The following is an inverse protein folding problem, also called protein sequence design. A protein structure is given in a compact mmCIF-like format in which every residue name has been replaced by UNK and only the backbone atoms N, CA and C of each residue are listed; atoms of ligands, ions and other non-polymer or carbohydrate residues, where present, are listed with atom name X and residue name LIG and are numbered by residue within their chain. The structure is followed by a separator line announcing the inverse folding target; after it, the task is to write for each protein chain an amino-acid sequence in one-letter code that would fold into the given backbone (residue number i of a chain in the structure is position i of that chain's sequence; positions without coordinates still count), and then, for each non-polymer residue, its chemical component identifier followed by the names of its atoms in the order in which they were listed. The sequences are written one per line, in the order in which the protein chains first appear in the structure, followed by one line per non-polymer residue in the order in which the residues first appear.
data_IF_383426299488
#
_entry.id   IF_383426299488
#
_cell.length_a   1.000
_cell.length_b   1.000
_cell.length_c   1.000
_cell.angle_alpha   90.00
_cell.angle_beta   90.00
_cell.angle_gamma   90.00
#
_symmetry.space_group_name_H-M   'P 1'
#
loop_
_entity.id
_entity.type
_entity.pdbx_description
1 polymer ?
#
# COMPACT_ATOMS: atom_id res chain seq x y z
N UNK A 1 -22.96 -1.15 -22.88
CA UNK A 1 -22.18 -2.03 -21.97
C UNK A 1 -20.64 -2.35 -23.07
N UNK A 2 -19.84 -1.27 -22.78
CA UNK A 2 -18.32 -1.31 -23.10
C UNK A 2 -17.42 -1.67 -22.36
N UNK A 3 -16.22 -2.49 -22.08
CA UNK A 3 -15.32 -2.78 -20.85
C UNK A 3 -14.66 -2.04 -21.13
N UNK A 4 -14.50 -0.65 -20.67
CA UNK A 4 -13.47 0.01 -21.01
C UNK A 4 -12.87 0.23 -19.51
N UNK A 5 -11.68 -1.29 -20.03
CA UNK A 5 -10.58 -1.63 -18.91
C UNK A 5 -9.42 -0.60 -19.62
N UNK A 6 -8.66 0.03 -19.04
CA UNK A 6 -7.86 1.42 -19.36
C UNK A 6 -6.70 0.46 -20.06
N UNK A 7 -6.69 0.60 -21.38
CA UNK A 7 -5.53 -0.19 -22.05
C UNK A 7 -4.21 0.06 -20.81
N UNK A 8 -3.65 -1.15 -20.79
CA UNK A 8 -1.91 -0.95 -19.46
C UNK A 8 -1.34 -0.04 -20.05
N UNK A 9 -0.55 1.03 -19.74
CA UNK A 9 0.18 2.37 -20.24
C UNK A 9 1.77 1.74 -20.29
N UNK A 10 1.94 1.14 -19.37
CA UNK A 10 3.42 0.36 -19.00
C UNK A 10 3.39 -0.96 -19.69
N UNK A 11 4.73 -1.19 -19.89
CA UNK A 11 5.39 -2.71 -20.61
C UNK A 11 6.56 -2.95 -19.80
N UNK A 12 7.09 -3.81 -19.13
CA UNK A 12 7.15 -4.52 -18.32
C UNK A 12 8.18 -5.69 -19.18
N UNK A 13 9.96 -5.79 -19.42
CA UNK A 13 10.53 -6.29 -20.40
C UNK A 13 11.54 -7.48 -19.51
N UNK A 14 11.50 -8.44 -19.57
CA UNK A 14 11.71 -9.68 -18.84
C UNK A 14 13.25 -10.21 -19.70
N UNK A 15 14.20 -10.43 -19.28
CA UNK A 15 15.71 -11.45 -19.59
C UNK A 15 16.45 -10.29 -20.26
N UNK A 16 16.70 -9.14 -20.31
CA UNK A 16 17.50 -8.30 -20.89
C UNK A 16 18.51 -8.15 -19.86
N UNK A 17 19.66 -8.22 -20.54
CA UNK A 17 21.30 -8.16 -19.93
C UNK A 17 20.97 -7.23 -18.83
N UNK A 18 21.03 -7.22 -17.30
CA UNK A 18 21.12 -6.97 -16.43
C UNK A 18 19.59 -6.56 -15.65
N UNK A 19 18.99 -6.77 -16.28
CA UNK A 19 17.71 -6.52 -16.04
C UNK A 19 17.05 -7.29 -14.87
N UNK A 20 16.16 -6.42 -13.70
CA UNK A 20 15.97 -7.20 -12.32
C UNK A 20 14.27 -7.18 -12.46
N UNK A 21 13.74 -8.03 -12.01
CA UNK A 21 12.12 -8.04 -11.97
C UNK A 21 11.83 -7.67 -10.79
N UNK A 22 11.39 -6.41 -10.68
CA UNK A 22 11.31 -5.24 -9.28
C UNK A 22 9.25 -6.06 -8.78
N UNK A 23 9.39 -5.35 -7.22
CA UNK A 23 7.98 -5.40 -6.54
C UNK A 23 6.57 -4.56 -7.53
N UNK A 24 7.49 -3.71 -7.47
CA UNK A 24 6.59 -2.43 -8.38
C UNK A 24 6.08 -3.10 -9.48
N UNK A 25 6.78 -3.95 -10.31
CA UNK A 25 6.76 -4.18 -11.53
C UNK A 25 6.07 -5.70 -11.30
N UNK A 26 6.09 -6.43 -10.34
CA UNK A 26 4.84 -7.71 -9.85
C UNK A 26 3.36 -7.52 -9.92
N UNK A 27 3.81 -6.21 -8.87
CA UNK A 27 1.97 -5.63 -8.37
C UNK A 27 1.86 -5.30 -9.76
N UNK A 28 2.28 -3.92 -10.86
CA UNK A 28 1.68 -3.17 -12.42
C UNK A 28 1.16 -4.64 -13.00
N UNK A 29 1.78 -5.62 -13.16
CA UNK A 29 1.20 -6.81 -14.11
C UNK A 29 0.55 -7.95 -13.15
N UNK A 30 0.27 -7.92 -11.61
CA UNK A 30 -0.58 -9.07 -11.61
C UNK A 30 -2.11 -8.00 -11.40
N UNK A 31 -1.61 -6.93 -10.83
CA UNK A 31 -3.19 -6.00 -11.22
C UNK A 31 -3.64 -5.47 -12.57
N UNK A 32 -3.49 -6.80 -13.69
CA UNK A 32 -3.45 -5.76 -15.02
C UNK A 32 -2.83 -4.37 -15.30
N UNK A 33 -2.22 -3.37 -14.66
CA UNK A 33 -1.47 -2.29 -15.08
C UNK A 33 -0.40 -1.94 -16.13
N UNK A 34 0.14 -3.42 -16.24
CA UNK A 34 0.75 -3.56 -17.10
C UNK A 34 1.22 -4.68 -18.12
N UNK A 35 1.69 -4.86 -19.39
CA UNK A 35 2.12 -5.27 -19.94
C UNK A 35 3.06 -6.62 -19.99
N UNK A 36 3.53 -7.87 -20.26
CA UNK A 36 4.85 -7.98 -20.34
C UNK A 36 5.36 -8.43 -21.61
N UNK A 37 6.29 -8.45 -21.57
CA UNK A 37 7.42 -8.57 -23.31
C UNK A 37 8.95 -9.64 -22.40
N UNK A 38 9.23 -10.57 -23.16
CA UNK A 38 10.12 -11.04 -22.96
C UNK A 38 11.24 -10.57 -23.86
N UNK A 39 12.71 -9.91 -23.55
CA UNK A 39 13.12 -9.63 -24.40
C UNK A 39 13.85 -10.48 -25.54
N UNK A 40 14.37 -9.74 -26.89
CA UNK A 40 14.42 -10.73 -27.65
C UNK A 40 15.95 -11.22 -27.61
N UNK A 41 17.02 -10.63 -26.80
CA UNK A 41 18.40 -11.10 -26.77
C UNK A 41 18.38 -12.26 -25.87
N UNK A 42 17.51 -12.77 -24.70
CA UNK A 42 17.38 -14.18 -24.12
C UNK A 42 16.38 -15.05 -24.93
N UNK A 43 15.42 -14.41 -26.16
CA UNK A 43 15.09 -15.72 -26.73
C UNK A 43 15.54 -16.22 -27.72
N UNK A 44 16.21 -15.66 -28.20
CA UNK A 44 17.76 -15.69 -29.22
C UNK A 44 18.28 -16.83 -29.02
N UNK A 45 19.17 -16.97 -27.95
CA UNK A 45 19.76 -17.23 -26.51
C UNK A 45 18.74 -19.10 -26.26
N UNK A 46 17.56 -18.69 -25.66
CA UNK A 46 16.72 -20.23 -25.63
C UNK A 46 16.68 -21.30 -27.33
N UNK A 47 16.70 -20.51 -28.61
CA UNK A 47 16.14 -20.83 -29.47
C UNK A 47 17.62 -21.42 -30.10
N UNK A 48 18.55 -20.71 -29.79
CA UNK A 48 19.70 -21.64 -29.83
C UNK A 48 20.20 -22.33 -29.00
N UNK A 49 19.31 -22.39 -28.09
CA UNK A 49 20.27 -23.76 -27.12
C UNK A 49 18.98 -25.04 -27.12
N UNK A 50 18.03 -24.97 -27.40
CA UNK A 50 17.03 -25.26 -27.32
C UNK A 50 17.07 -26.80 -28.53
N UNK A 51 18.16 -26.51 -29.32
CA UNK A 51 18.54 -27.04 -30.63
C UNK A 51 19.76 -28.54 -29.76
N UNK A 52 19.92 -28.42 -28.86
CA UNK A 52 21.05 -29.55 -28.44
C UNK A 52 20.44 -29.79 -27.20
N UNK A 53 19.12 -30.29 -27.23
CA UNK A 53 18.34 -30.96 -26.31
C UNK A 53 18.42 -32.40 -26.33
N UNK A 54 18.77 -32.82 -24.97
CA UNK A 54 18.97 -34.71 -25.55
C UNK A 54 17.86 -35.67 -24.91
N UNK A 55 16.54 -35.03 -24.45
CA UNK A 55 15.60 -35.40 -23.48
C UNK A 55 14.11 -35.33 -23.96
N UNK A 56 13.09 -36.28 -24.36
CA UNK A 56 12.31 -36.02 -25.01
C UNK A 56 11.16 -35.15 -24.27
N UNK A 57 10.15 -34.00 -24.60
CA UNK A 57 9.06 -33.33 -24.20
C UNK A 57 8.13 -34.49 -23.05
N UNK A 58 7.79 -33.73 -22.04
CA UNK A 58 7.08 -33.95 -21.58
C UNK A 58 5.69 -33.58 -20.96
N UNK A 59 4.48 -33.99 -21.20
CA UNK A 59 2.90 -33.49 -21.33
C UNK A 59 3.05 -33.22 -19.73
N UNK A 60 2.61 -31.78 -19.15
CA UNK A 60 2.94 -31.40 -17.95
C UNK A 60 1.49 -30.42 -17.89
N UNK A 61 1.05 -30.82 -16.90
CA UNK A 61 0.40 -29.32 -16.53
C UNK A 61 0.48 -28.50 -15.73
N UNK A 62 0.63 -27.46 -15.54
CA UNK A 62 1.32 -26.73 -14.48
C UNK A 62 -0.06 -25.94 -13.16
N UNK A 63 0.28 -26.46 -12.24
CA UNK A 63 -1.26 -26.18 -11.53
C UNK A 63 -0.93 -24.82 -10.83
N UNK A 64 -2.12 -24.30 -10.86
CA UNK A 64 -2.24 -23.23 -10.04
C UNK A 64 -3.10 -23.27 -9.06
N UNK A 65 -2.04 -22.88 -7.85
CA UNK A 65 -2.53 -23.03 -6.38
C UNK A 65 -4.57 -22.26 -6.71
N UNK A 66 -5.25 -23.18 -5.75
CA UNK A 66 -6.93 -23.14 -5.97
C UNK A 66 -7.14 -21.74 -5.16
N UNK A 67 -6.02 -21.92 -3.98
CA UNK A 67 -6.34 -20.48 -2.78
C UNK A 67 -5.98 -19.45 -3.76
N UNK A 68 -5.42 -19.32 -4.58
CA UNK A 68 -4.79 -17.78 -4.78
C UNK A 68 -5.73 -17.01 -5.16
N UNK A 69 -5.72 -15.72 -4.94
CA UNK A 69 -6.45 -14.68 -5.82
C UNK A 69 -6.08 -14.51 -7.35
N UNK A 70 -6.78 -14.31 -7.93
CA UNK A 70 -6.53 -13.95 -9.26
C UNK A 70 -5.15 -13.06 -9.51
N UNK A 71 -4.84 -11.79 -8.63
CA UNK A 71 -3.90 -11.06 -8.89
C UNK A 71 -2.93 -12.17 -8.09
N UNK A 72 -2.75 -13.02 -7.03
CA UNK A 72 -1.51 -13.36 -6.35
C UNK A 72 -1.21 -15.06 -7.66
N UNK A 73 -2.22 -15.05 -8.66
CA UNK A 73 -2.54 -15.84 -9.54
C UNK A 73 -1.32 -15.59 -10.92
N UNK A 74 -1.60 -13.98 -11.37
CA UNK A 74 -0.94 -13.24 -12.06
C UNK A 74 0.79 -13.53 -11.68
N UNK A 75 0.82 -12.88 -10.00
CA UNK A 75 2.33 -12.85 -9.62
C UNK A 75 3.11 -14.08 -9.54
N UNK A 76 2.39 -15.07 -9.88
CA UNK A 76 3.19 -16.48 -9.25
C UNK A 76 3.62 -16.50 -11.14
N UNK A 77 2.73 -16.64 -11.81
CA UNK A 77 2.95 -16.48 -13.13
C UNK A 77 4.09 -15.46 -13.51
N UNK A 78 4.14 -14.35 -13.66
CA UNK A 78 5.12 -13.67 -13.67
C UNK A 78 6.55 -14.01 -13.01
N UNK A 79 6.52 -14.48 -11.90
CA UNK A 79 7.65 -14.85 -11.12
C UNK A 79 8.28 -16.37 -11.82
N UNK A 80 7.20 -16.78 -11.72
CA UNK A 80 7.75 -18.00 -12.55
C UNK A 80 8.03 -18.19 -14.30
N UNK A 81 8.09 -17.11 -14.87
CA UNK A 81 8.27 -16.67 -16.06
C UNK A 81 9.90 -16.21 -16.34
N UNK A 82 9.95 -14.78 -15.02
CA UNK A 82 11.24 -14.54 -14.39
C UNK A 82 12.26 -16.02 -14.35
N UNK A 83 11.66 -16.72 -13.33
CA UNK A 83 12.61 -17.75 -13.28
C UNK A 83 13.45 -18.90 -14.25
N UNK A 84 11.75 -19.06 -15.42
CA UNK A 84 12.35 -19.79 -15.78
C UNK A 84 13.29 -18.84 -17.40
N UNK A 85 13.47 -17.92 -17.33
CA UNK A 85 14.24 -17.11 -17.59
C UNK A 85 15.53 -16.86 -17.51
N UNK A 86 15.75 -16.66 -15.95
CA UNK A 86 16.59 -17.08 -15.49
C UNK A 86 17.49 -18.30 -15.64
N UNK A 87 17.16 -19.35 -15.37
CA UNK A 87 17.99 -20.92 -15.51
C UNK A 87 18.38 -20.70 -16.90
N UNK A 88 17.94 -19.74 -18.16
CA UNK A 88 18.83 -19.83 -19.76
C UNK A 88 18.64 -21.65 -20.49
N UNK A 89 18.00 -22.30 -19.57
CA UNK A 89 17.76 -23.91 -20.22
C UNK A 89 16.34 -23.72 -20.82
N UNK A 90 15.45 -23.40 -20.34
CA UNK A 90 13.88 -23.27 -20.40
C UNK A 90 14.00 -23.07 -22.41
N UNK A 91 12.76 -23.75 -22.57
CA UNK A 91 12.12 -23.43 -24.14
C UNK A 91 11.61 -22.32 -24.50
N UNK A 92 12.05 -21.95 -25.45
CA UNK A 92 11.04 -20.45 -25.53
C UNK A 92 9.13 -20.91 -25.44
N UNK A 93 9.03 -21.91 -25.66
CA UNK A 93 7.42 -22.29 -25.70
C UNK A 93 6.73 -21.87 -24.10
N UNK A 94 7.15 -22.13 -23.41
CA UNK A 94 6.31 -22.24 -21.96
C UNK A 94 6.89 -20.48 -21.80
N UNK A 95 7.69 -20.17 -21.62
CA UNK A 95 8.12 -18.48 -21.21
C UNK A 95 6.71 -17.63 -22.49
N UNK A 96 6.81 -18.01 -23.43
CA UNK A 96 6.21 -17.24 -24.39
C UNK A 96 4.66 -17.28 -24.32
N UNK A 97 4.11 -18.71 -23.60
CA UNK A 97 2.73 -18.74 -23.52
C UNK A 97 2.73 -18.35 -21.74
N UNK A 98 3.15 -17.80 -20.73
CA UNK A 98 2.94 -17.41 -19.71
C UNK A 98 2.79 -16.08 -20.31
N UNK A 99 3.74 -15.32 -21.12
CA UNK A 99 4.08 -13.84 -21.41
C UNK A 99 2.62 -13.71 -22.11
N UNK A 100 2.00 -14.46 -22.97
CA UNK A 100 0.82 -14.48 -23.69
C UNK A 100 -0.43 -14.17 -22.43
N UNK A 101 -0.38 -15.43 -22.04
CA UNK A 101 -1.99 -15.20 -20.91
C UNK A 101 -1.62 -14.21 -19.99
N UNK A 102 -0.19 -13.92 -19.55
CA UNK A 102 -0.04 -12.25 -18.46
C UNK A 102 -0.81 -11.34 -19.78
N UNK A 103 -0.83 -11.49 -20.79
CA UNK A 103 -1.12 -9.81 -21.74
C UNK A 103 -2.92 -10.20 -22.04
N UNK A 104 -3.50 -11.31 -21.44
CA UNK A 104 -4.72 -11.50 -22.55
C UNK A 104 -5.71 -10.85 -22.13
N UNK A 105 -5.58 -10.45 -20.23
CA UNK A 105 -6.11 -9.74 -19.27
C UNK A 105 -7.25 -10.64 -19.26
N UNK A 106 -7.27 -12.25 -19.21
CA UNK A 106 -8.15 -13.19 -19.15
C UNK A 106 -8.42 -13.12 -17.25
N UNK A 107 -10.30 -13.13 -16.86
CA UNK A 107 -10.37 -13.75 -15.40
C UNK A 107 -9.86 -14.71 -15.15
N UNK A 108 -9.78 -15.76 -16.27
CA UNK A 108 -8.96 -17.51 -16.38
C UNK A 108 -8.00 -17.37 -16.68
N UNK A 109 -7.06 -17.77 -15.61
CA UNK A 109 -5.84 -18.49 -16.16
C UNK A 109 -5.73 -20.23 -16.06
N UNK A 110 -5.50 -20.23 -17.56
CA UNK A 110 -5.19 -21.74 -17.85
C UNK A 110 -4.27 -21.73 -18.71
N UNK A 111 -3.10 -22.57 -18.62
CA UNK A 111 -2.06 -22.81 -19.48
C UNK A 111 -2.27 -23.98 -19.86
N UNK A 112 -3.46 -24.97 -20.12
CA UNK A 112 -4.02 -26.18 -20.19
C UNK A 112 -2.83 -27.34 -20.22
N UNK A 113 -2.41 -28.19 -21.40
CA UNK A 113 -1.41 -29.24 -20.88
C UNK A 113 -0.45 -28.35 -22.02
N UNK A 114 0.79 -28.38 -21.14
CA UNK A 114 2.18 -27.83 -22.29
C UNK A 114 2.91 -28.92 -22.20
N UNK A 115 3.45 -28.62 -23.06
CA UNK A 115 5.07 -29.67 -23.52
C UNK A 115 6.31 -29.00 -22.96
N UNK A 116 6.86 -29.52 -21.57
CA UNK A 116 8.09 -29.11 -20.59
C UNK A 116 9.42 -30.29 -20.71
N UNK A 117 10.63 -29.45 -21.30
CA UNK A 117 11.48 -30.97 -20.99
C UNK A 117 11.51 -31.02 -19.26
N UNK A 118 12.88 -31.99 -19.31
CA UNK A 118 12.87 -32.27 -17.61
C UNK A 118 13.74 -31.05 -16.66
N UNK A 119 14.48 -30.18 -17.49
CA UNK A 119 14.94 -28.77 -16.60
C UNK A 119 13.96 -28.25 -16.12
N UNK A 120 12.95 -27.76 -17.35
CA UNK A 120 11.57 -26.94 -16.92
C UNK A 120 10.89 -27.48 -15.80
N UNK A 121 10.71 -28.96 -15.85
CA UNK A 121 10.11 -29.78 -14.75
C UNK A 121 10.69 -29.51 -13.51
N UNK A 122 11.97 -29.63 -13.60
CA UNK A 122 12.89 -29.24 -12.57
C UNK A 122 12.99 -28.10 -11.45
N UNK A 123 12.56 -26.83 -12.88
CA UNK A 123 12.12 -25.40 -12.60
C UNK A 123 11.06 -25.50 -11.88
N UNK A 124 9.89 -25.97 -12.20
CA UNK A 124 8.41 -25.94 -11.65
C UNK A 124 8.16 -26.32 -10.20
N UNK A 125 8.71 -27.27 -10.15
CA UNK A 125 9.05 -28.41 -9.03
C UNK A 125 9.54 -27.37 -7.42
N UNK A 126 10.84 -26.58 -8.14
CA UNK A 126 12.09 -26.36 -7.29
C UNK A 126 11.98 -25.10 -7.05
N UNK A 127 11.08 -24.10 -7.86
CA UNK A 127 10.89 -22.67 -7.95
C UNK A 127 10.05 -22.59 -7.20
N UNK A 128 10.23 -21.82 -5.78
CA UNK A 128 8.99 -21.00 -5.17
C UNK A 128 8.16 -20.05 -5.71
N UNK A 129 7.84 -20.09 -6.70
CA UNK A 129 7.21 -18.91 -7.86
C UNK A 129 6.23 -18.45 -7.07
N UNK A 130 5.03 -19.25 -6.81
CA UNK A 130 3.75 -18.39 -5.78
C UNK A 130 4.63 -18.27 -5.14
N UNK A 131 5.27 -18.11 -4.01
CA UNK A 131 5.95 -17.54 -2.76
C UNK A 131 6.77 -16.29 -3.22
N UNK A 132 7.27 -16.23 -3.77
CA UNK A 132 7.89 -14.95 -4.76
C UNK A 132 7.23 -13.98 -5.04
N UNK A 133 6.06 -14.54 -6.05
CA UNK A 133 4.71 -13.96 -6.61
C UNK A 133 4.30 -12.93 -5.93
N UNK A 134 4.05 -13.97 -4.52
CA UNK A 134 3.09 -13.18 -3.40
C UNK A 134 3.98 -12.23 -2.43
N UNK A 135 5.10 -12.46 -2.83
CA UNK A 135 6.09 -11.35 -1.74
C UNK A 135 6.33 -10.27 -2.61
N UNK A 136 6.19 -9.73 -4.07
CA UNK A 136 6.14 -9.02 -4.70
C UNK A 136 5.30 -8.43 -4.48
N UNK A 137 3.85 -8.82 -4.34
CA UNK A 137 2.95 -8.15 -3.81
C UNK A 137 2.79 -7.58 -2.72
N UNK A 138 3.69 -8.28 -1.71
CA UNK A 138 3.49 -7.72 -0.20
C UNK A 138 4.44 -6.69 -0.16
N UNK A 139 5.55 -6.78 -1.00
CA UNK A 139 6.73 -5.81 -1.03
C UNK A 139 6.12 -4.54 -1.28
N UNK A 140 5.87 -4.29 -2.09
CA UNK A 140 5.00 -3.06 -2.93
C UNK A 140 3.91 -2.09 -2.27
N UNK A 141 2.65 -2.95 -2.21
CA UNK A 141 2.09 -2.66 -1.05
C UNK A 141 2.17 -2.44 0.33
N UNK A 142 3.18 -3.08 0.89
CA UNK A 142 3.58 -2.83 2.37
C UNK A 142 4.43 -1.47 2.00
N UNK A 143 5.30 -1.28 1.88
CA UNK A 143 6.17 -0.11 1.21
C UNK A 143 5.37 1.26 1.05
N UNK A 144 4.18 1.10 0.47
CA UNK A 144 3.19 2.18 0.14
C UNK A 144 2.51 2.31 1.33
N UNK A 145 1.98 1.02 1.82
CA UNK A 145 1.13 1.31 3.22
C UNK A 145 1.79 1.86 4.33
N UNK A 146 3.24 1.82 4.58
CA UNK A 146 4.52 2.39 5.87
C UNK A 146 4.26 3.42 5.69
N UNK A 147 4.42 4.35 4.02
CA UNK A 147 4.19 5.73 3.59
C UNK A 147 3.03 6.70 4.22
N UNK A 148 1.63 5.87 3.85
CA UNK A 148 0.67 6.59 3.83
C UNK A 148 0.40 6.71 5.06
N UNK A 149 0.35 5.69 5.98
CA UNK A 149 0.10 5.16 7.58
C UNK A 149 0.70 6.19 8.04
N UNK A 150 2.12 6.76 7.55
CA UNK A 150 2.62 8.34 8.54
C UNK A 150 2.14 9.60 7.60
N UNK A 151 1.22 9.69 6.59
CA UNK A 151 0.65 10.78 6.48
C UNK A 151 -0.63 10.65 7.29
N UNK A 152 -1.25 9.60 6.90
CA UNK A 152 -2.44 9.78 7.76
C UNK A 152 -2.67 10.03 8.87
N UNK A 153 -1.50 9.32 10.03
CA UNK A 153 -1.06 9.20 11.26
C UNK A 153 -0.86 10.91 11.35
N UNK A 154 -0.47 11.46 10.77
CA UNK A 154 0.00 13.05 11.34
C UNK A 154 -1.45 14.25 10.83
N UNK A 155 -2.33 13.54 10.19
CA UNK A 155 -3.64 13.97 9.47
C UNK A 155 -4.38 13.84 11.05
N UNK A 156 -4.59 12.75 11.29
CA UNK A 156 -4.90 12.21 12.33
C UNK A 156 -4.57 12.84 13.63
N UNK A 157 -3.14 13.03 14.35
CA UNK A 157 -3.21 14.29 14.96
C UNK A 157 -3.78 15.52 14.86
N UNK A 158 -4.18 16.50 13.94
CA UNK A 158 -4.02 17.48 13.96
C UNK A 158 -6.16 17.27 14.01
N UNK A 159 -6.98 16.26 13.52
CA UNK A 159 -8.21 16.02 13.40
C UNK A 159 -8.75 15.70 14.89
N UNK A 160 -7.53 15.11 15.89
CA UNK A 160 -8.06 14.47 17.34
C UNK A 160 -7.42 16.04 18.17
N UNK A 161 -6.64 17.15 17.49
CA UNK A 161 -6.20 17.75 18.56
C UNK A 161 -4.90 16.94 19.21
N UNK A 162 -4.50 16.31 18.73
CA UNK A 162 -3.32 15.18 19.83
C UNK A 162 -2.68 16.06 20.18
N UNK A 163 -1.98 15.51 21.28
CA UNK A 163 -0.51 15.56 22.07
C UNK A 163 0.59 15.04 21.10
N UNK A 164 1.41 15.75 20.68
CA UNK A 164 2.98 15.11 19.55
C UNK A 164 4.04 14.99 20.34
N UNK A 165 4.40 15.14 21.45
CA UNK A 165 5.25 15.13 22.15
C UNK A 165 5.87 13.94 22.15
N UNK A 166 5.49 12.85 22.09
CA UNK A 166 6.14 11.47 21.60
C UNK A 166 6.79 11.66 20.53
N UNK A 167 6.88 12.29 19.75
CA UNK A 167 7.85 12.89 18.41
C UNK A 167 8.68 13.55 18.76
N UNK A 168 9.01 14.03 19.98
CA UNK A 168 10.57 14.29 20.18
C UNK A 168 11.54 13.26 20.96
N UNK A 169 11.68 12.25 19.57
CA UNK A 169 12.73 11.57 19.56
C UNK A 169 14.31 12.15 19.01
N UNK A 170 15.07 11.84 20.17
CA UNK A 170 16.87 12.30 19.68
C UNK A 170 17.18 11.27 19.16
N UNK A 171 18.06 11.05 18.47
CA UNK A 171 19.44 10.30 18.52
C UNK A 171 20.19 10.15 19.21
N UNK A 172 20.46 9.72 20.16
CA UNK A 172 21.68 9.23 21.36
C UNK A 172 22.82 9.78 20.82
N UNK A 173 22.79 9.20 19.31
CA UNK A 173 24.63 9.76 18.93
C UNK A 173 25.60 9.01 19.37
N UNK A 174 25.41 7.75 20.12
CA UNK A 174 25.64 6.45 20.14
C UNK A 174 25.88 5.45 19.02
N UNK A 175 25.11 5.77 17.89
CA UNK A 175 24.59 4.68 16.76
C UNK A 175 24.15 3.47 17.38
N UNK A 176 23.26 3.70 18.30
CA UNK A 176 22.67 2.57 18.84
C UNK A 176 20.83 2.80 18.94
N UNK A 177 20.60 3.73 18.58
CA UNK A 177 18.99 4.41 18.20
C UNK A 177 18.56 3.77 17.09
N UNK A 178 17.21 3.43 17.45
CA UNK A 178 15.86 2.76 16.50
C UNK A 178 15.76 3.78 15.27
N UNK A 179 16.84 3.75 14.29
CA UNK A 179 16.48 4.45 13.57
C UNK A 179 15.63 4.83 12.71
N UNK A 180 14.64 3.49 12.56
CA UNK A 180 13.08 4.20 11.83
C UNK A 180 12.67 4.70 12.91
N UNK A 181 12.30 4.55 14.33
CA UNK A 181 11.65 5.47 15.57
C UNK A 181 11.71 6.30 15.30
N UNK A 182 13.37 7.45 14.88
CA UNK A 182 13.47 8.66 15.04
C UNK A 182 13.58 8.89 13.72
N UNK A 183 13.29 8.41 12.87
CA UNK A 183 12.97 8.39 11.31
C UNK A 183 11.26 8.85 11.46
N UNK A 184 10.46 8.15 11.71
CA UNK A 184 9.24 8.54 11.47
C UNK A 184 8.71 9.36 12.29
N UNK A 185 9.35 9.93 13.73
CA UNK A 185 9.03 10.75 14.68
C UNK A 185 9.54 12.12 13.49
N UNK A 186 10.74 12.43 12.88
CA UNK A 186 11.23 13.12 12.50
C UNK A 186 10.02 13.16 10.79
N UNK A 187 9.63 12.48 10.59
CA UNK A 187 8.78 12.69 9.33
C UNK A 187 7.36 13.69 9.62
N UNK A 188 6.71 13.10 10.85
CA UNK A 188 5.44 13.31 11.25
C UNK A 188 5.72 14.76 11.93
N UNK A 189 6.80 15.43 12.22
CA UNK A 189 7.50 16.92 12.78
C UNK A 189 7.52 17.43 11.60
N UNK A 190 7.77 17.21 10.25
CA UNK A 190 7.77 17.89 8.97
C UNK A 190 6.57 18.19 8.61
N UNK A 191 5.41 16.90 8.44
CA UNK A 191 4.14 17.37 8.23
C UNK A 191 3.12 18.22 8.86
N UNK A 192 3.70 17.92 10.22
CA UNK A 192 2.68 19.02 11.21
C UNK A 192 3.73 20.14 11.22
N UNK A 193 4.62 20.59 10.71
CA UNK A 193 5.38 21.94 10.96
C UNK A 193 4.62 23.08 10.91
N UNK A 194 4.09 23.72 11.86
CA UNK A 194 3.59 24.97 11.99
C UNK A 194 2.27 24.51 12.15
N UNK A 195 1.64 24.17 12.87
CA UNK A 195 -0.20 23.27 12.89
C UNK A 195 -0.10 24.35 14.20
N UNK A 196 -1.43 24.50 14.57
CA UNK A 196 -2.05 24.88 15.70
C UNK A 196 -3.33 24.57 16.27
N UNK A 197 -3.25 22.99 15.62
CA UNK A 197 -4.20 22.24 15.74
C UNK A 197 -3.53 21.05 16.85
N UNK A 198 -2.76 19.80 17.08
CA UNK A 198 -2.31 19.64 17.95
C UNK A 198 -2.02 20.16 19.26
N UNK A 199 -1.26 19.10 20.35
CA UNK A 199 -0.52 19.42 21.83
C UNK A 199 -2.31 19.66 22.97
N UNK A 200 -3.01 19.43 22.50
CA UNK A 200 -4.42 19.90 23.62
C UNK A 200 -4.58 18.80 24.11
N UNK A 201 -5.00 17.09 23.15
CA UNK A 201 -5.00 16.01 24.23
C UNK A 201 -4.41 14.84 24.22
N UNK A 202 -4.15 14.00 24.92
CA UNK A 202 -3.27 12.62 24.90
C UNK A 202 -4.28 12.09 24.81
N UNK A 203 -3.28 11.29 23.27
CA UNK A 203 -3.84 9.73 23.12
C UNK A 203 -2.75 8.91 23.04
N UNK A 204 -2.78 7.50 23.62
CA UNK A 204 -2.42 6.43 23.37
C UNK A 204 -2.17 6.30 22.16
N UNK A 205 -2.83 6.21 21.44
CA UNK A 205 -2.44 5.29 19.86
C UNK A 205 -1.63 6.41 18.81
N UNK A 206 -1.82 7.76 19.15
CA UNK A 206 -0.35 8.78 18.79
C UNK A 206 0.90 9.11 19.41
N UNK A 207 0.50 8.46 20.82
CA UNK A 207 2.36 8.19 21.69
C UNK A 207 2.94 6.93 21.11
N UNK A 208 2.46 6.17 20.80
CA UNK A 208 2.73 4.90 20.09
C UNK A 208 3.05 4.69 18.08
N UNK A 209 2.65 6.14 17.60
CA UNK A 209 2.99 5.97 16.41
C UNK A 209 4.92 5.85 15.94
N UNK A 210 5.68 6.50 17.08
CA UNK A 210 6.74 6.04 16.53
C UNK A 210 7.50 4.82 16.30
N UNK A 211 7.29 4.04 17.26
CA UNK A 211 7.36 2.79 17.32
C UNK A 211 6.61 1.81 16.99
N UNK A 212 5.72 1.97 16.58
CA UNK A 212 4.21 1.02 15.55
C UNK A 212 4.69 1.33 14.20
N UNK A 213 5.08 2.24 13.27
CA UNK A 213 5.31 2.98 12.46
C UNK A 213 7.04 2.56 11.86
N UNK A 214 7.56 2.84 13.13
CA UNK A 214 8.75 2.41 13.05
C UNK A 214 9.37 0.87 12.89
N UNK A 215 8.93 -0.08 13.74
CA UNK A 215 9.04 -1.13 13.73
C UNK A 215 8.23 -1.57 12.15
N UNK A 216 7.36 -1.21 11.75
CA UNK A 216 6.83 -1.74 10.68
C UNK A 216 7.95 -1.35 9.35
N UNK A 217 8.18 0.08 9.52
CA UNK A 217 9.01 0.35 8.42
C UNK A 217 10.69 -0.37 8.20
N UNK A 218 11.07 -0.90 9.26
CA UNK A 218 12.22 -1.71 9.50
C UNK A 218 11.99 -2.89 9.12
N UNK A 219 10.67 -3.42 9.18
CA UNK A 219 10.38 -4.85 8.73
C UNK A 219 10.21 -5.08 7.12
N UNK A 220 9.42 -4.18 6.70
CA UNK A 220 8.92 -4.06 5.24
C UNK A 220 10.42 -3.52 4.12
N UNK A 221 11.38 -3.03 4.96
CA UNK A 221 12.81 -2.85 4.46
C UNK A 221 13.40 -4.59 4.59
N UNK A 222 13.33 -5.14 5.29
CA UNK A 222 13.75 -6.54 5.42
C UNK A 222 13.16 -7.37 4.35
N UNK A 223 11.94 -7.35 4.16
CA UNK A 223 10.68 -7.97 3.03
C UNK A 223 10.90 -6.94 1.60
N UNK A 224 11.32 -5.93 1.42
CA UNK A 224 12.14 -5.46 0.34
C UNK A 224 13.49 -6.63 -0.14
N UNK A 225 14.11 -6.27 0.53
CA UNK A 225 15.54 -6.73 0.67
C UNK A 225 15.47 -8.19 0.23
N UNK A 226 14.79 -9.06 0.80
CA UNK A 226 14.59 -10.41 0.95
C UNK A 226 13.65 -10.24 -0.57
N UNK A 227 12.35 -10.00 -0.83
CA UNK A 227 11.72 -10.65 -2.49
C UNK A 227 12.50 -10.34 -3.40
N UNK A 228 13.76 -9.21 -3.28
CA UNK A 228 14.60 -8.61 -4.41
C UNK A 228 15.21 -9.14 -4.68
N UNK A 229 15.96 -10.28 -3.80
CA UNK A 229 16.80 -11.45 -3.83
C UNK A 229 16.01 -12.98 -4.66
N UNK A 230 15.18 -12.74 -3.77
CA UNK A 230 14.13 -13.91 -3.71
C UNK A 230 13.46 -14.18 -5.41
N UNK A 231 12.76 -12.86 -6.00
CA UNK A 231 12.43 -12.96 -7.36
C UNK A 231 13.71 -13.09 -8.79
N UNK A 232 14.80 -12.68 -8.11
CA UNK A 232 15.72 -12.20 -9.21
C UNK A 232 17.24 -13.24 -9.15
N UNK A 233 16.99 -14.66 -8.24
CA UNK A 233 17.56 -15.67 -7.89
C UNK A 233 17.73 -16.86 -8.78
N UNK A 234 18.71 -17.09 -9.40
CA UNK A 234 18.00 -18.53 -10.85
C UNK A 234 18.59 -19.54 -10.14
N UNK A 235 17.52 -20.43 -10.48
CA UNK A 235 17.32 -21.69 -9.71
C UNK A 235 18.49 -22.29 -10.03
N UNK A 236 19.78 -22.83 -9.63
CA UNK A 236 20.66 -23.73 -9.94
C UNK A 236 19.52 -25.22 -8.91
N UNK A 237 19.28 -26.27 -9.87
CA UNK A 237 18.10 -26.97 -9.54
C UNK A 237 18.32 -28.01 -8.16
N UNK A 238 19.81 -27.56 -7.72
CA UNK A 238 20.70 -28.66 -6.74
C UNK A 238 20.95 -28.05 -5.39
N UNK A 239 20.19 -26.58 -4.86
CA UNK A 239 20.33 -25.62 -3.96
C UNK A 239 18.83 -25.08 -3.33
N UNK A 240 17.67 -25.39 -4.11
CA UNK A 240 16.04 -25.08 -3.60
C UNK A 240 16.01 -25.10 -2.16
N UNK A 241 16.50 -25.56 -1.57
CA UNK A 241 16.09 -25.90 0.10
C UNK A 241 15.98 -24.29 0.80
N UNK A 242 14.63 -24.70 1.48
CA UNK A 242 14.85 -23.15 2.83
C UNK A 242 14.08 -22.20 2.46
N UNK A 243 13.57 -22.28 1.10
CA UNK A 243 13.28 -20.65 0.39
C UNK A 243 12.03 -20.08 1.07
N UNK A 244 11.11 -20.99 1.74
CA UNK A 244 9.80 -21.10 2.61
C UNK A 244 10.41 -20.55 4.09
N UNK A 245 11.12 -20.99 4.37
CA UNK A 245 11.76 -20.88 5.90
C UNK A 245 12.48 -19.50 5.81
N UNK A 246 13.09 -18.97 4.97
CA UNK A 246 14.00 -18.07 5.03
C UNK A 246 12.74 -16.50 4.47
N UNK A 247 11.62 -16.80 3.75
CA UNK A 247 10.93 -15.90 3.18
C UNK A 247 9.59 -15.77 4.75
N UNK A 248 9.85 -16.37 5.57
CA UNK A 248 8.96 -16.56 7.06
C UNK A 248 9.72 -16.08 7.86
N UNK A 249 10.77 -16.10 7.72
CA UNK A 249 11.54 -15.32 8.74
C UNK A 249 11.14 -13.48 8.75
N UNK A 250 11.05 -13.01 7.52
CA UNK A 250 11.00 -11.88 7.31
C UNK A 250 9.71 -11.77 7.32
N UNK A 251 8.78 -11.98 6.63
CA UNK A 251 7.33 -11.80 6.33
C UNK A 251 6.48 -12.59 7.91
N UNK A 252 7.20 -13.04 8.56
CA UNK A 252 6.26 -13.34 10.27
C UNK A 252 6.10 -11.77 11.00
N UNK A 253 7.39 -11.65 10.93
CA UNK A 253 7.32 -9.68 11.59
C UNK A 253 6.52 -8.74 10.96
N UNK A 254 6.54 -8.91 9.71
CA UNK A 254 5.51 -8.08 8.98
C UNK A 254 3.81 -8.42 9.53
N UNK A 255 3.21 -9.58 9.43
CA UNK A 255 2.15 -9.40 9.92
C UNK A 255 2.04 -9.12 11.36
N UNK A 256 3.02 -9.49 11.78
CA UNK A 256 2.82 -8.83 13.60
C UNK A 256 2.89 -7.03 13.68
N UNK A 257 3.71 -6.42 12.75
CA UNK A 257 3.97 -5.20 12.42
C UNK A 257 2.50 -4.55 11.58
N UNK A 258 1.83 -5.25 10.96
CA UNK A 258 0.48 -4.63 10.06
C UNK A 258 -0.56 -5.15 11.28
N UNK A 259 -0.71 -6.06 12.49
CA UNK A 259 -1.49 -6.31 13.08
C UNK A 259 -1.89 -5.33 14.48
N UNK A 260 -0.67 -4.55 14.67
CA UNK A 260 -0.43 -3.51 15.67
C UNK A 260 -0.69 -2.11 14.49
N UNK A 261 -0.28 -1.49 13.47
CA UNK A 261 -0.43 -0.70 12.73
C UNK A 261 -2.43 -1.05 12.47
N UNK A 262 -2.80 -1.93 12.33
CA UNK A 262 -4.30 -1.87 12.31
C UNK A 262 -4.91 -1.11 13.33
N UNK A 263 -4.74 -2.09 14.32
CA UNK A 263 -5.19 -1.89 15.88
C UNK A 263 -4.76 -0.30 16.63
N UNK A 264 -3.23 0.28 16.40
CA UNK A 264 -3.44 1.74 16.63
C UNK A 264 -4.24 2.77 15.44
N UNK A 265 -4.42 2.52 14.49
CA UNK A 265 -5.31 3.02 13.03
C UNK A 265 -6.64 2.95 13.42
N UNK A 266 -7.16 1.86 13.60
CA UNK A 266 -8.35 1.70 14.08
C UNK A 266 -8.57 2.42 15.39
N UNK A 267 -7.80 2.39 16.76
CA UNK A 267 -8.03 3.36 17.42
C UNK A 267 -7.88 4.87 17.36
N UNK A 268 -7.15 5.67 16.21
CA UNK A 268 -7.09 7.18 15.85
C UNK A 268 -8.67 7.18 14.90
N UNK A 269 -8.89 6.29 14.25
CA UNK A 269 -10.10 6.25 13.70
C UNK A 269 -10.91 6.86 14.35
N UNK A 270 -11.35 5.90 15.01
CA UNK A 270 -12.62 6.38 16.29
C UNK A 270 -12.24 7.44 16.89
N UNK A 271 -11.20 7.99 17.51
CA UNK A 271 -10.98 8.71 17.77
C UNK A 271 -11.24 10.23 17.29
N UNK A 272 -10.74 10.04 15.52
CA UNK A 272 -11.35 11.12 14.93
C UNK A 272 -13.09 11.18 14.27
N UNK A 273 -13.48 10.15 14.44
CA UNK A 273 -15.01 10.25 14.56
C UNK A 273 -15.43 10.72 15.45
N UNK A 274 -15.18 10.88 17.20
CA UNK A 274 -15.31 11.32 18.47
C UNK A 274 -15.46 13.00 18.10
N UNK A 275 -14.33 13.00 17.48
CA UNK A 275 -13.95 14.56 17.48
C UNK A 275 -14.89 15.34 16.33
N UNK A 276 -16.17 15.14 15.43
CA UNK A 276 -16.15 15.60 14.49
C UNK A 276 -17.44 16.58 15.66
N UNK A 277 -17.50 18.04 15.58
CA UNK A 277 -18.35 18.57 16.01
C UNK A 277 -19.99 18.58 15.77
N UNK A 278 -20.21 18.03 14.35
CA UNK A 278 -21.37 17.95 13.71
C UNK A 278 -22.20 16.40 14.19
N UNK A 279 -23.36 16.50 14.62
CA UNK A 279 -23.42 15.05 15.28
C UNK A 279 -24.47 14.43 14.20
N UNK A 280 -25.28 14.90 13.18
CA UNK A 280 -25.59 14.24 12.23
C UNK A 280 -24.48 13.71 11.42
N UNK A 281 -23.55 14.42 11.19
CA UNK A 281 -21.90 13.91 10.11
C UNK A 281 -21.89 13.10 10.90
N UNK A 282 -21.53 13.05 12.67
CA UNK A 282 -20.80 12.14 13.09
C UNK A 282 -21.93 10.85 12.66
N UNK A 283 -22.87 10.82 13.28
CA UNK A 283 -23.84 8.95 13.20
C UNK A 283 -23.67 9.11 11.99
N UNK A 284 -24.17 9.70 10.73
CA UNK A 284 -23.90 9.01 9.04
C UNK A 284 -22.46 8.30 9.37
N UNK A 285 -21.57 8.54 9.43
CA UNK A 285 -20.11 8.36 8.90
C UNK A 285 -19.78 6.94 10.29
N UNK A 286 -19.82 7.48 11.27
CA UNK A 286 -19.98 6.34 12.21
C UNK A 286 -20.90 5.05 11.69
N UNK A 287 -22.17 4.95 11.26
CA UNK A 287 -22.97 3.79 10.67
C UNK A 287 -21.96 3.47 9.81
N UNK A 288 -21.57 4.25 8.87
CA UNK A 288 -20.53 3.77 7.75
C UNK A 288 -19.21 3.00 8.24
N UNK A 289 -18.47 3.60 9.06
CA UNK A 289 -17.70 2.86 9.54
C UNK A 289 -17.88 1.67 10.10
N UNK A 290 -18.94 1.61 11.10
CA UNK A 290 -19.23 0.32 11.71
C UNK A 290 -19.26 -0.54 10.65
N UNK A 291 -19.90 -0.62 9.60
CA UNK A 291 -20.91 -1.62 8.10
C UNK A 291 -19.58 -1.74 7.91
N UNK A 292 -18.42 -1.07 7.21
CA UNK A 292 -17.68 -1.41 6.37
C UNK A 292 -15.68 -1.45 6.91
N UNK A 293 -15.64 -1.02 7.97
CA UNK A 293 -14.25 -1.18 8.49
C UNK A 293 -13.99 -2.24 9.44
N UNK A 294 -12.76 -3.26 8.90
CA UNK A 294 -12.59 -4.37 9.27
C UNK A 294 -12.08 -3.89 11.08
N UNK A 295 -12.92 -5.15 11.83
CA UNK A 295 -12.62 -5.07 13.00
C UNK A 295 -11.71 -5.17 13.63
N UNK A 296 -11.37 -5.16 15.26
CA UNK A 296 -10.21 -5.79 15.66
C UNK A 296 -10.35 -7.16 16.03
N UNK A 297 -11.27 -7.81 15.88
CA UNK A 297 -11.34 -9.49 15.70
C UNK A 297 -11.19 -10.05 14.64
N UNK A 298 -11.36 -9.50 13.48
CA UNK A 298 -11.09 -9.42 12.49
C UNK A 298 -9.81 -9.55 12.15
N UNK A 299 -8.65 -8.42 12.44
CA UNK A 299 -7.39 -8.50 12.53
C UNK A 299 -6.96 -9.84 13.55
N UNK A 300 -7.37 -9.76 14.74
CA UNK A 300 -7.17 -11.16 15.85
C UNK A 300 -7.27 -12.27 14.62
N UNK A 301 -8.20 -12.80 14.04
CA UNK A 301 -8.52 -13.84 13.80
C UNK A 301 -7.55 -14.07 12.49
N UNK A 302 -7.24 -13.07 11.27
CA UNK A 302 -6.19 -13.19 10.43
C UNK A 302 -4.83 -13.37 10.46
N UNK A 303 -4.82 -12.65 12.22
CA UNK A 303 -3.54 -13.16 12.77
C UNK A 303 -3.22 -14.50 13.38
N UNK A 304 -4.41 -15.01 13.56
CA UNK A 304 -4.39 -16.65 14.26
C UNK A 304 -3.76 -17.39 12.72
N UNK A 305 -4.95 -17.11 11.99
CA UNK A 305 -4.60 -18.32 10.45
C UNK A 305 -3.15 -18.20 9.95
N UNK A 306 -3.03 -16.94 10.31
CA UNK A 306 -1.02 -16.41 9.63
C UNK A 306 -0.53 -17.57 10.46
N UNK A 307 -0.51 -17.22 12.09
CA UNK A 307 0.09 -18.53 12.84
C UNK A 307 -0.06 -19.58 12.48
N UNK A 308 -0.97 -20.17 12.66
CA UNK A 308 -1.32 -21.67 12.01
C UNK A 308 -0.70 -21.95 10.50
N UNK A 309 -0.71 -21.61 9.63
CA UNK A 309 0.00 -21.66 8.70
C UNK A 309 1.23 -21.91 8.54
N UNK A 310 1.76 -20.89 9.24
CA UNK A 310 3.47 -20.90 9.53
C UNK A 310 3.65 -22.25 10.32
N UNK A 311 3.08 -22.23 11.30
CA UNK A 311 3.54 -23.73 12.27
C UNK A 311 3.25 -24.64 11.38
N UNK A 312 2.27 -25.25 10.41
CA UNK A 312 1.88 -25.85 9.41
C UNK A 312 3.12 -26.54 8.42
N UNK A 313 3.92 -25.13 8.55
CA UNK A 313 4.49 -25.39 7.23
C UNK A 313 4.22 -25.06 5.96
N UNK A 314 2.80 -24.13 5.67
CA UNK A 314 2.06 -24.20 4.70
C UNK A 314 2.41 -22.76 3.94
N UNK A 315 3.55 -22.47 3.21
CA UNK A 315 4.23 -21.02 3.20
C UNK A 315 3.52 -20.56 1.98
N UNK A 316 2.52 -21.18 1.43
CA UNK A 316 1.59 -20.65 0.00
C UNK A 316 0.32 -19.74 0.86
N UNK A 317 -0.31 -20.55 1.85
CA UNK A 317 -1.06 -20.08 2.33
C UNK A 317 -0.41 -19.12 4.03
N UNK A 318 0.34 -19.41 4.40
CA UNK A 318 0.44 -18.17 4.72
C UNK A 318 0.88 -16.91 4.21
N UNK A 319 1.32 -16.98 3.16
CA UNK A 319 1.75 -15.47 1.91
C UNK A 319 0.35 -14.89 1.66
N UNK A 320 -0.85 -16.15 1.98
CA UNK A 320 -1.89 -15.61 0.98
C UNK A 320 -2.97 -14.78 2.32
N UNK A 321 -2.61 -15.35 3.50
CA UNK A 321 -3.38 -14.82 4.87
C UNK A 321 -2.77 -13.62 5.02
N UNK A 322 -1.32 -13.36 4.69
CA UNK A 322 -0.95 -11.62 4.85
C UNK A 322 -0.62 -10.94 3.92
N UNK A 323 -1.28 -11.78 2.74
CA UNK A 323 -2.16 -10.56 1.78
C UNK A 323 -2.99 -9.73 2.44
N UNK A 324 -3.83 -11.03 2.71
CA UNK A 324 -5.05 -10.82 3.19
C UNK A 324 -5.31 -9.75 4.48
N UNK A 325 -4.87 -9.85 5.40
CA UNK A 325 -4.18 -9.13 6.80
C UNK A 325 -3.56 -7.39 6.16
N UNK A 326 -2.43 -7.13 4.86
CA UNK A 326 -2.27 -6.29 4.47
C UNK A 326 -3.20 -5.68 4.13
N UNK A 327 -4.50 -5.98 3.26
CA UNK A 327 -5.47 -5.59 2.76
C UNK A 327 -6.47 -5.26 3.94
N UNK A 328 -6.85 -5.57 4.84
CA UNK A 328 -7.48 -5.38 5.95
C UNK A 328 -6.82 -4.13 6.50
N UNK A 329 -5.47 -4.35 6.77
CA UNK A 329 -4.91 -3.03 7.61
C UNK A 329 -5.23 -1.73 6.70
N UNK A 330 -4.67 -1.92 5.04
CA UNK A 330 -4.71 -0.88 4.66
C UNK A 330 -6.74 -0.09 4.17
N UNK A 331 -7.04 -1.06 4.36
CA UNK A 331 -8.51 -0.50 4.33
C UNK A 331 -8.97 0.42 6.07
N UNK A 332 -8.61 -0.14 6.64
CA UNK A 332 -8.25 1.22 8.24
C UNK A 332 -7.70 2.22 7.93
N UNK A 333 -6.16 2.08 7.49
CA UNK A 333 -5.97 3.48 6.99
C UNK A 333 -6.70 4.27 6.48
N UNK A 334 -7.30 3.68 5.11
CA UNK A 334 -8.03 4.95 4.64
C UNK A 334 -9.35 5.37 5.58
N UNK A 335 -10.21 4.28 6.51
CA UNK A 335 -11.44 4.52 7.64
C UNK A 335 -10.54 5.83 7.97
N UNK A 336 -9.38 5.78 8.87
CA UNK A 336 -8.64 6.76 9.54
C UNK A 336 -8.15 7.83 8.86
N UNK A 337 -8.13 8.05 7.63
CA UNK A 337 -8.15 8.86 6.65
C UNK A 337 -9.20 9.27 6.67
N UNK A 338 -10.51 9.31 5.57
CA UNK A 338 -11.82 9.29 5.90
C UNK A 338 -12.13 10.58 6.93
N UNK A 339 -11.83 9.41 8.06
CA UNK A 339 -12.18 9.84 9.56
C UNK A 339 -11.45 11.43 9.58
N UNK A 340 -10.50 11.07 9.61
CA UNK A 340 -9.79 12.68 9.92
C UNK A 340 -10.10 13.51 9.16
N UNK A 341 -10.30 13.17 7.94
CA UNK A 341 -10.64 14.42 6.72
C UNK A 341 -11.81 15.02 7.09
N UNK A 342 -13.00 14.28 7.54
CA UNK A 342 -13.93 14.52 8.03
C UNK A 342 -14.31 15.30 9.42
N UNK A 343 -13.89 14.85 9.82
CA UNK A 343 -13.35 15.71 11.45
C UNK A 343 -12.76 17.06 11.13
N UNK A 344 -11.60 17.57 10.52
CA UNK A 344 -11.42 18.60 9.63
C UNK A 344 -12.23 19.33 8.74
N UNK A 345 -12.56 18.90 7.73
CA UNK A 345 -13.00 19.74 7.03
C UNK A 345 -14.94 19.84 6.72
N UNK A 346 -15.25 18.76 7.24
CA UNK A 346 -16.74 18.59 7.15
C UNK A 346 -17.70 19.59 7.75
N UNK A 347 -17.65 20.79 8.83
CA UNK A 347 -18.47 21.26 9.38
C UNK A 347 -18.05 22.47 8.34
N UNK A 348 -17.25 23.08 7.79
CA UNK A 348 -17.09 23.97 6.67
C UNK A 348 -17.58 24.23 5.10
N UNK A 349 -17.84 22.66 5.05
CA UNK A 349 -18.54 22.35 3.49
C UNK A 349 -19.90 22.25 3.60
N UNK A 350 -19.88 21.44 4.65
CA UNK A 350 -21.29 20.83 4.70
C UNK A 350 -22.51 22.46 5.62
N UNK A 351 -21.62 23.50 6.07
CA UNK A 351 -22.05 23.90 6.41
C UNK A 351 -22.32 25.41 4.96
N UNK A 352 -21.80 25.35 3.52
CA UNK A 352 -21.76 26.12 2.77
C UNK A 352 -22.92 25.37 1.72
N UNK A 353 -23.61 23.93 1.90
CA UNK A 353 -24.67 23.90 1.57
C UNK A 353 -25.98 24.15 2.04
N UNK A 354 -26.05 24.41 3.07
CA UNK A 354 -27.14 25.00 3.95
C UNK A 354 -27.47 26.73 3.54
N UNK A 355 -26.47 27.01 3.42
CA UNK A 355 -27.16 28.46 3.24
C UNK A 355 -27.78 29.03 1.50
N UNK A 356 -28.09 28.13 0.93
CA UNK A 356 -28.58 28.25 -0.60
C UNK A 356 -29.85 28.14 -0.88
N UNK A 357 -30.64 28.10 0.24
CA UNK A 357 -32.34 27.86 0.22
C UNK A 357 -33.43 28.92 0.55
N UNK A 358 -32.50 30.27 1.31
CA UNK A 358 -33.66 31.05 1.48
C UNK A 358 -32.72 33.06 1.04
N UNK A 359 -33.36 32.56 -0.34
CA UNK A 359 -33.61 34.04 -0.75
C UNK A 359 -35.08 34.36 0.15
N UNK A 360 -34.72 35.89 0.87
CA UNK A 360 -35.58 36.13 1.75
C UNK A 360 -34.80 37.28 2.04
N UNK A 361 -35.05 38.65 1.60
CA UNK A 361 -34.82 39.63 2.44
C UNK A 361 -35.44 40.33 4.16
N UNK A 362 -34.45 39.79 4.82
CA UNK A 362 -35.13 40.83 6.49
C UNK A 362 -33.52 40.49 6.91
N UNK A 363 -33.40 42.39 6.93
CA UNK A 363 -32.48 43.23 8.00
C UNK A 363 -32.92 42.86 9.29
N UNK A 364 -31.96 42.46 10.13
CA UNK A 364 -31.64 42.82 11.34
C UNK A 364 -31.36 41.58 12.53
N UNK A 365 -30.20 41.00 12.92
CA UNK A 365 -29.60 41.58 14.08
C UNK A 365 -28.14 41.35 14.39
N UNK A 366 -27.27 41.99 14.71
CA UNK A 366 -25.50 41.52 14.71
C UNK A 366 -25.47 41.18 15.96
N UNK A 367 -25.57 39.42 15.75
CA UNK A 367 -25.19 38.70 16.95
C UNK A 367 -23.96 38.51 16.49
N UNK A 368 -23.05 39.03 17.49
CA UNK A 368 -21.73 38.37 17.85
C UNK A 368 -21.06 37.47 16.99
N UNK A 369 -20.32 37.50 16.06
CA UNK A 369 -19.15 37.23 15.46
C UNK A 369 -18.15 36.32 16.75
N UNK A 370 -18.16 35.31 16.54
CA UNK A 370 -17.43 34.31 17.25
C UNK A 370 -15.92 34.08 16.51
N UNK A 371 -14.74 35.06 16.56
CA UNK A 371 -13.29 35.12 15.97
C UNK A 371 -13.57 33.40 15.92
N UNK A 372 -13.55 33.01 14.45
CA UNK A 372 -13.45 31.30 13.93
C UNK A 372 -11.91 31.78 13.92
N UNK A 373 -11.48 30.93 14.81
CA UNK A 373 -9.64 31.21 14.79
C UNK A 373 -9.51 30.29 13.58
N UNK A 374 -8.63 30.77 12.73
CA UNK A 374 -8.48 30.59 11.14
C UNK A 374 -7.79 29.14 11.86
N UNK A 375 -8.13 27.93 11.11
CA UNK A 375 -7.37 26.35 11.35
C UNK A 375 -6.14 26.60 10.50
N UNK A 376 -4.96 26.24 11.00
CA UNK A 376 -4.14 26.55 10.74
C UNK A 376 -3.28 25.01 10.63
N UNK A 377 -3.37 24.43 9.61
CA UNK A 377 -3.18 22.85 9.79
C UNK A 377 -1.31 22.76 9.57
N UNK A 378 -0.57 21.74 9.62
CA UNK A 378 0.93 22.15 9.09
C UNK A 378 0.70 22.00 7.69
N UNK A 379 2.07 22.56 7.79
CA UNK A 379 2.85 22.82 6.61
C UNK A 379 2.28 21.11 5.31
N UNK A 380 2.75 20.19 5.80
CA UNK A 380 3.09 18.94 4.56
C UNK A 380 1.67 18.27 5.06
N UNK A 381 0.88 18.53 6.18
CA UNK A 381 -0.96 17.83 6.07
C UNK A 381 -1.60 18.86 5.57
N UNK A 382 -1.43 20.16 5.29
CA UNK A 382 -2.08 20.98 4.51
C UNK A 382 -1.94 21.00 3.19
N UNK A 383 -1.00 20.41 1.99
CA UNK A 383 -0.91 20.18 1.23
C UNK A 383 -1.56 18.68 0.91
N UNK A 384 -1.37 17.72 1.95
CA UNK A 384 -1.77 16.61 1.02
C UNK A 384 -3.54 16.50 1.76
N UNK A 385 -4.24 17.44 2.67
CA UNK A 385 -5.86 17.95 2.03
C UNK A 385 -6.06 18.61 1.52
N UNK A 386 -5.24 19.58 0.75
CA UNK A 386 -6.14 20.40 -0.73
C UNK A 386 -5.74 19.40 -1.29
N UNK A 387 -4.84 18.53 -1.68
CA UNK A 387 -5.08 17.41 -2.69
C UNK A 387 -6.10 16.47 -2.68
N UNK A 388 -6.41 15.82 -1.83
CA UNK A 388 -7.90 15.28 -1.07
C UNK A 388 -8.93 16.30 -1.63
N UNK A 389 -8.74 17.46 -1.28
CA UNK A 389 -10.37 18.70 -1.74
C UNK A 389 -10.15 18.58 -3.39
N UNK A 390 -8.99 18.67 -4.05
CA UNK A 390 -8.64 18.56 -5.54
C UNK A 390 -9.74 17.78 -6.05
N UNK A 391 -9.07 16.17 -5.56
CA UNK A 391 -10.06 15.31 -5.80
C UNK A 391 -11.26 15.25 -5.91
N UNK A 392 -11.52 15.80 -4.74
CA UNK A 392 -13.17 15.36 -4.48
C UNK A 392 -14.09 16.27 -5.42
N UNK A 393 -13.51 17.51 -5.60
CA UNK A 393 -13.79 18.51 -6.44
C UNK A 393 -14.18 18.13 -8.10
N UNK A 394 -13.32 17.15 -8.36
CA UNK A 394 -12.99 16.97 -9.86
C UNK A 394 -13.73 15.48 -10.29
N UNK A 395 -14.27 15.37 -9.46
CA UNK A 395 -15.74 13.83 -9.04
C UNK A 395 -16.39 13.89 -9.92
N UNK A 396 -17.05 15.55 -10.41
CA UNK A 396 -18.52 15.49 -11.52
C UNK A 396 -19.42 14.73 -10.80
N UNK A 397 -20.00 15.55 -9.82
CA UNK A 397 -21.80 16.04 -9.53
C UNK A 397 -21.89 16.59 -8.67
N UNK A 398 -22.79 17.65 -8.39
CA UNK A 398 -23.39 18.23 -7.34
C UNK A 398 -24.20 17.54 -6.46
N UNK A 399 -23.56 17.25 -5.00
CA UNK A 399 -24.15 16.84 -3.95
C UNK A 399 -25.49 17.72 -3.86
N UNK A 400 -26.21 16.66 -4.00
CA UNK A 400 -27.76 17.36 -3.86
C UNK A 400 -28.26 17.41 -2.10
N UNK A 401 -27.53 16.42 -1.45
CA UNK A 401 -27.68 16.64 0.09
C UNK A 401 -26.29 16.34 1.01
N UNK A 402 -26.35 16.27 2.16
CA UNK A 402 -25.00 16.37 2.99
C UNK A 402 -24.74 14.85 3.00
N UNK A 403 -26.12 13.20 2.84
CA UNK A 403 -25.71 12.24 2.71
C UNK A 403 -24.62 11.99 1.50
N UNK A 404 -25.77 12.56 0.63
CA UNK A 404 -24.79 12.17 -0.64
C UNK A 404 -23.10 12.78 -1.18
N UNK A 405 -23.03 13.82 -0.28
CA UNK A 405 -21.93 14.39 -0.03
C UNK A 405 -20.73 13.47 0.47
N UNK A 406 -21.45 13.28 1.75
CA UNK A 406 -20.57 12.44 2.99
C UNK A 406 -20.17 10.83 1.84
N UNK A 407 -20.98 10.58 1.31
CA UNK A 407 -21.06 8.81 0.28
C UNK A 407 -19.80 9.83 -0.95
N UNK A 408 -19.99 10.53 -1.82
CA UNK A 408 -18.66 10.68 -2.46
C UNK A 408 -17.15 11.23 -1.84
N UNK A 409 -17.57 11.64 -0.89
CA UNK A 409 -15.91 11.61 0.28
C UNK A 409 -15.31 10.59 0.69
N UNK A 410 -16.46 9.50 0.68
CA UNK A 410 -15.99 8.08 1.15
C UNK A 410 -15.05 7.73 0.04
N UNK A 411 -15.75 7.60 -1.04
CA UNK A 411 -15.69 6.99 -2.25
C UNK A 411 -14.36 7.69 -2.78
N UNK A 412 -14.45 9.16 -2.86
CA UNK A 412 -13.32 9.97 -3.55
C UNK A 412 -11.63 9.48 -2.52
N UNK A 413 -11.94 10.08 -1.28
CA UNK A 413 -10.77 9.61 -0.38
C UNK A 413 -10.35 8.21 -0.90
N UNK A 414 -11.16 7.04 -0.76
CA UNK A 414 -10.61 5.81 -1.28
C UNK A 414 -10.34 5.58 -2.03
N UNK A 415 -10.61 5.91 -3.19
CA UNK A 415 -9.66 6.04 -5.22
C UNK A 415 -8.78 7.05 -4.40
N UNK A 416 -8.71 7.33 -3.96
CA UNK A 416 -7.34 8.49 -4.01
C UNK A 416 -6.38 7.90 -2.82
N UNK A 417 -6.52 6.85 -2.31
CA UNK A 417 -5.50 6.17 -1.46
C UNK A 417 -5.07 4.64 -2.09
N UNK A 418 -6.47 4.25 -3.77
CA UNK A 418 -6.20 2.98 -4.27
C UNK A 418 -4.60 2.88 -4.91
N UNK A 419 -3.86 1.79 -4.16
CA UNK A 419 -2.69 1.67 -5.31
C UNK A 419 -2.78 1.68 -6.78
N UNK A 420 -3.91 1.21 -7.09
CA UNK A 420 -4.28 1.05 -8.83
C UNK A 420 -4.81 2.12 -9.02
N UNK A 421 -4.91 3.15 -8.83
CA UNK A 421 -5.52 4.41 -9.00
C UNK A 421 -4.00 5.13 -10.07
N UNK A 422 -4.10 5.61 -11.44
CA UNK A 422 -2.59 6.53 -12.05
C UNK A 422 -2.26 7.70 -11.24
N UNK A 423 -3.25 8.11 -10.74
CA UNK A 423 -2.36 9.28 -9.31
C UNK A 423 -1.96 8.67 -8.39
N UNK A 424 -2.01 7.55 -7.74
CA UNK A 424 -1.15 7.01 -6.74
C UNK A 424 0.45 7.78 -6.77
N UNK A 425 0.92 6.90 -7.72
CA UNK A 425 2.40 7.11 -7.82
C UNK A 425 2.80 8.92 -7.67
N UNK A 426 1.85 9.89 -8.30
CA UNK A 426 1.88 10.99 -7.91
C UNK A 426 1.78 11.44 -6.53
N UNK A 427 0.76 11.22 -6.13
CA UNK A 427 1.04 10.81 -4.43
C UNK A 427 2.01 10.97 -3.77
N UNK A 428 2.38 9.38 -3.78
CA UNK A 428 3.67 9.02 -2.88
C UNK A 428 4.97 9.99 -3.44
N UNK A 429 4.99 10.21 -4.85
CA UNK A 429 6.28 11.32 -4.79
C UNK A 429 5.83 13.22 -4.40
N UNK A 430 5.22 13.07 -4.34
CA UNK A 430 4.16 14.49 -3.29
C UNK A 430 4.99 14.16 -1.91
N UNK A 431 4.21 13.46 -1.43
CA UNK A 431 4.90 13.12 0.29
C UNK A 431 6.23 12.60 0.40
N UNK A 432 6.88 12.29 -0.73
CA UNK A 432 8.60 12.35 -0.75
C UNK A 432 8.93 13.57 -0.92
N UNK A 433 8.66 14.31 -1.77
CA UNK A 433 9.01 15.83 -1.92
C UNK A 433 8.79 16.92 -1.01
N UNK A 434 7.58 16.37 0.24
CA UNK A 434 7.29 17.01 1.50
C UNK A 434 8.15 17.01 2.49
N UNK A 435 8.54 15.26 2.63
CA UNK A 435 9.71 15.07 3.71
C UNK A 435 10.95 15.49 3.62
N UNK A 436 11.73 15.34 2.45
CA UNK A 436 12.78 15.32 1.86
C UNK A 436 13.32 17.19 1.89
N UNK A 437 12.01 17.72 2.27
CA UNK A 437 12.37 19.28 1.80
C UNK A 437 13.30 19.96 2.91
N UNK A 438 13.94 21.07 2.35
CA UNK A 438 14.91 21.18 3.70
C UNK A 438 14.41 22.35 4.18
N UNK A 439 12.90 22.78 4.32
CA UNK A 439 12.74 23.79 5.38
C UNK A 439 11.97 23.47 6.81
N UNK A 440 12.50 22.18 6.81
CA UNK A 440 12.17 21.95 8.12
C UNK A 440 13.62 21.39 8.93
N UNK A 441 14.80 21.34 8.38
CA UNK A 441 15.72 20.96 8.61
C UNK A 441 17.34 21.96 8.72
N UNK A 442 16.33 22.56 8.28
CA UNK A 442 17.40 23.95 7.95
C UNK A 442 17.24 25.02 9.78
N UNK A 443 18.58 24.96 10.18
CA UNK A 443 18.70 25.53 11.60
C UNK A 443 18.22 26.91 11.53
N UNK A 444 18.22 27.34 12.95
CA UNK A 444 17.34 28.97 13.06
C UNK A 444 18.69 29.78 12.60
N UNK A 445 18.23 30.68 11.46
CA UNK A 445 19.53 31.59 11.02
C UNK A 445 19.85 32.49 12.19
N UNK A 446 21.37 32.17 12.23
CA UNK A 446 21.62 32.98 13.89
C UNK A 446 21.42 34.83 13.20
N UNK A 447 20.93 35.17 14.19
CA UNK A 447 20.60 36.82 13.95
C UNK A 447 21.98 37.47 13.38
N UNK A 448 22.36 37.84 12.24
CA UNK A 448 23.18 39.08 11.98
C UNK A 448 23.37 39.87 12.99
N UNK A 449 24.08 39.80 13.72
CA UNK A 449 25.24 41.18 14.71
C UNK A 449 25.27 42.22 14.01
N UNK A 450 24.06 43.07 14.30
CA UNK A 450 24.56 44.60 13.04
C UNK A 450 24.72 45.52 14.32
#
# INVERSE_FOLDING_TARGET
MADKNPKPSSVITLGGKGSSLSAASVFAVANGLAQVRIDSSILDKLNSSSSNRKSPPVKCHIPIPKMLTLEESRAFLLALLNKLLLSGSASPVLPVLISEILNTGSKALDLGEVEVSAEEVGVLEKTCASLHGICGILDYESSALSTIADVVAAISCEASRADVGALNLMDSGDGFSVKDEVGVASDLKVLLNGSKLVGKVEVDAVSEIPKIHGSLREVVRMVHLRTRVELNSGGKVDKAGGAGKAVATVVSPLAASLRYLGESSLSRAKMNLNSIGSDNLRSSLVGLFEGKCPSIDGLKNAYRLISEAVFEEDYVKFLHEVNGLLRMVWEIVIWEAIAAFVSLEGSESIGKLGVEVNGGDQKGNVGKKSEKKKKVLGKGTSVIVQLVKERLQSGGGDAVDASSLLGKWVEGVHSFLDLKDPEFDSLLMKVKEILESNESRRLPKLPKVT
#
